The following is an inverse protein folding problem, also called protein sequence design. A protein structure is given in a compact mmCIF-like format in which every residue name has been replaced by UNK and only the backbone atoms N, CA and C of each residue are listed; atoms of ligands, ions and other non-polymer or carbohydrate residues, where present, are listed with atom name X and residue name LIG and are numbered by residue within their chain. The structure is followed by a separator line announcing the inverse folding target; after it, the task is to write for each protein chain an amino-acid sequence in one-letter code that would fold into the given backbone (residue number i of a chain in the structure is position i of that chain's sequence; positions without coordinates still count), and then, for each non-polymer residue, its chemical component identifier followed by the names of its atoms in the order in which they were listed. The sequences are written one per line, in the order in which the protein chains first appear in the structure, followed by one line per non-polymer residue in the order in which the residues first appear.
data_IF_449234383186
#
_entry.id   IF_449234383186
#
_cell.length_a   1.000
_cell.length_b   1.000
_cell.length_c   1.000
_cell.angle_alpha   90.00
_cell.angle_beta   90.00
_cell.angle_gamma   90.00
#
_symmetry.space_group_name_H-M   'P 1'
#
loop_
_entity.id
_entity.type
_entity.pdbx_description
1 polymer ?
#
# COMPACT_ATOMS: atom_id res chain seq x y z
N UNK A 1 50.56 -90.09 40.94
CA UNK A 1 51.55 -90.68 41.98
C UNK A 1 52.06 -89.36 42.65
N UNK A 2 51.40 -88.88 43.82
CA UNK A 2 52.37 -87.20 44.90
C UNK A 2 51.97 -85.95 44.32
N UNK A 3 51.17 -85.46 44.88
CA UNK A 3 52.00 -85.08 46.51
C UNK A 3 53.12 -84.39 46.12
N UNK A 4 53.00 -82.52 46.26
CA UNK A 4 54.02 -82.13 47.41
C UNK A 4 52.88 -81.12 47.03
N UNK A 5 52.71 -80.34 48.18
CA UNK A 5 52.12 -79.42 48.86
C UNK A 5 53.30 -78.88 49.50
N UNK A 6 53.90 -77.68 49.84
CA UNK A 6 54.37 -77.02 50.67
C UNK A 6 53.96 -75.31 50.93
N UNK A 7 52.86 -74.88 51.82
CA UNK A 7 52.85 -73.74 52.21
C UNK A 7 53.79 -73.33 53.03
N UNK A 8 54.29 -72.02 52.76
CA UNK A 8 54.80 -71.46 53.89
C UNK A 8 54.84 -70.36 54.05
N UNK A 9 53.71 -69.13 54.53
CA UNK A 9 53.80 -67.94 55.14
C UNK A 9 54.32 -67.66 56.46
N UNK A 10 54.87 -67.19 57.28
CA UNK A 10 54.35 -65.26 56.85
C UNK A 10 55.88 -64.31 57.14
N UNK A 11 55.04 -63.13 57.10
CA UNK A 11 55.27 -61.73 57.15
C UNK A 11 56.34 -61.13 56.98
N UNK A 12 55.17 -59.68 56.78
CA UNK A 12 55.53 -58.07 56.64
C UNK A 12 57.16 -57.73 55.67
N UNK A 13 56.72 -56.67 55.30
CA UNK A 13 56.53 -55.52 55.14
C UNK A 13 56.40 -54.23 53.81
N UNK A 14 56.12 -53.59 54.12
CA UNK A 14 55.68 -52.14 53.17
C UNK A 14 54.53 -52.39 51.36
N UNK A 15 53.49 -52.04 52.17
CA UNK A 15 52.63 -51.77 51.07
C UNK A 15 52.99 -50.46 50.84
N UNK A 16 53.16 -50.55 49.56
CA UNK A 16 53.44 -49.05 48.71
C UNK A 16 52.19 -48.98 47.94
N UNK A 17 51.32 -48.17 48.79
CA UNK A 17 50.52 -47.45 48.26
C UNK A 17 51.15 -45.47 48.92
N UNK A 18 50.69 -45.36 47.17
CA UNK A 18 50.37 -43.61 47.38
C UNK A 18 51.96 -43.24 46.00
N UNK A 19 51.26 -42.27 45.14
CA UNK A 19 50.81 -41.17 45.71
C UNK A 19 49.39 -40.33 44.65
N UNK A 20 49.01 -39.18 45.04
CA UNK A 20 48.15 -38.12 44.58
C UNK A 20 47.63 -38.52 43.25
N UNK A 21 46.41 -38.33 44.18
CA UNK A 21 44.95 -37.90 43.45
C UNK A 21 45.44 -36.33 43.82
N UNK A 22 45.66 -35.84 43.02
CA UNK A 22 45.55 -34.12 43.03
C UNK A 22 44.05 -33.54 43.97
N UNK A 23 44.07 -33.35 44.88
CA UNK A 23 43.61 -32.35 45.17
C UNK A 23 42.98 -31.71 45.09
N UNK A 24 41.67 -31.54 44.37
CA UNK A 24 41.24 -30.36 43.39
C UNK A 24 41.23 -29.38 44.28
N UNK A 25 42.31 -28.11 43.84
CA UNK A 25 42.35 -27.19 44.37
C UNK A 25 41.18 -26.35 43.97
N UNK A 26 40.21 -26.26 45.11
CA UNK A 26 39.15 -25.59 45.02
C UNK A 26 39.55 -23.89 45.16
N UNK A 27 40.28 -23.25 44.41
CA UNK A 27 40.90 -22.22 45.05
C UNK A 27 40.01 -21.22 44.33
N UNK A 28 39.25 -20.19 45.03
CA UNK A 28 38.41 -19.12 44.42
C UNK A 28 39.14 -18.48 43.39
N UNK A 29 40.37 -18.24 43.55
CA UNK A 29 41.37 -17.60 41.89
C UNK A 29 40.93 -18.59 41.00
N UNK A 30 40.81 -19.65 40.69
CA UNK A 30 40.63 -20.45 40.09
C UNK A 30 39.34 -20.90 39.13
N UNK A 31 37.87 -20.42 40.32
CA UNK A 31 37.15 -20.53 39.94
C UNK A 31 36.69 -19.41 39.48
N UNK A 32 37.22 -18.07 40.11
CA UNK A 32 36.90 -16.99 38.93
C UNK A 32 37.40 -16.93 37.52
N UNK A 33 38.36 -17.53 37.74
CA UNK A 33 39.41 -17.65 35.96
C UNK A 33 38.61 -18.58 35.14
N UNK A 34 38.22 -20.00 35.85
CA UNK A 34 37.52 -20.68 35.11
C UNK A 34 36.04 -20.11 34.82
N UNK A 35 34.85 -19.27 35.35
CA UNK A 35 34.11 -18.26 35.55
C UNK A 35 34.03 -17.41 34.41
N UNK A 36 35.08 -16.45 34.57
CA UNK A 36 35.40 -15.68 33.61
C UNK A 36 35.55 -16.82 32.01
N UNK A 37 36.50 -17.32 32.04
CA UNK A 37 36.89 -18.44 30.24
C UNK A 37 35.36 -18.81 30.31
N UNK A 38 34.90 -19.12 31.08
CA UNK A 38 33.24 -19.69 31.02
C UNK A 38 32.22 -19.12 29.86
N UNK A 39 32.79 -17.48 30.30
CA UNK A 39 31.54 -16.36 30.25
C UNK A 39 31.89 -16.21 28.46
N UNK A 40 32.64 -16.97 27.41
CA UNK A 40 32.77 -16.97 26.24
C UNK A 40 32.61 -15.87 25.26
N UNK A 41 32.94 -14.60 25.62
CA UNK A 41 32.47 -12.91 25.31
C UNK A 41 32.31 -13.21 23.52
N UNK A 42 33.43 -14.16 23.51
CA UNK A 42 33.71 -13.94 21.48
C UNK A 42 33.11 -14.90 20.83
N UNK A 43 31.96 -16.06 21.20
CA UNK A 43 30.81 -16.85 20.43
C UNK A 43 29.95 -16.04 20.76
N UNK A 44 29.30 -15.12 21.33
CA UNK A 44 28.31 -14.22 21.80
C UNK A 44 28.20 -13.16 20.96
N UNK A 45 27.88 -13.07 19.44
CA UNK A 45 28.08 -11.53 18.69
C UNK A 45 26.82 -10.38 19.15
N UNK A 46 25.68 -11.00 19.93
CA UNK A 46 25.11 -10.33 19.90
C UNK A 46 25.01 -9.92 21.34
N UNK A 47 26.01 -10.36 22.93
CA UNK A 47 25.92 -9.86 23.79
C UNK A 47 27.33 -8.69 23.41
N UNK A 48 28.19 -9.01 22.34
CA UNK A 48 29.39 -8.09 22.32
C UNK A 48 28.46 -7.13 21.44
N UNK A 49 27.78 -6.74 20.38
CA UNK A 49 26.84 -5.75 20.38
C UNK A 49 26.26 -4.92 21.17
N UNK A 50 25.76 -5.63 22.42
CA UNK A 50 25.05 -5.24 23.59
C UNK A 50 26.16 -4.12 24.15
N UNK A 51 27.35 -4.70 24.58
CA UNK A 51 28.43 -3.87 25.25
C UNK A 51 28.87 -3.17 24.31
N UNK A 52 29.01 -3.09 23.08
CA UNK A 52 29.46 -2.07 22.00
C UNK A 52 28.46 -0.43 22.24
N UNK A 53 27.47 -1.28 22.26
CA UNK A 53 26.21 -0.07 22.40
C UNK A 53 26.27 0.41 23.81
N UNK A 54 26.35 0.11 25.03
CA UNK A 54 26.73 0.20 26.04
C UNK A 54 27.87 1.33 26.41
N UNK A 55 29.23 1.05 25.76
CA UNK A 55 30.13 1.55 25.74
C UNK A 55 30.30 2.97 25.17
N UNK A 56 28.58 3.10 24.30
CA UNK A 56 28.85 3.95 23.82
C UNK A 56 28.74 5.57 24.84
N UNK A 57 27.86 5.06 25.66
CA UNK A 57 27.37 6.18 27.23
C UNK A 57 28.08 5.93 28.20
N UNK A 58 28.22 4.70 28.67
CA UNK A 58 28.86 4.21 29.58
C UNK A 58 30.23 3.99 29.44
N UNK A 59 31.21 5.95 29.96
CA UNK A 59 32.43 5.90 29.51
C UNK A 59 33.21 5.43 30.81
N UNK A 60 32.14 6.18 32.08
CA UNK A 60 33.56 5.57 33.18
C UNK A 60 32.82 4.83 34.10
N UNK A 61 33.22 3.67 34.70
CA UNK A 61 33.32 2.84 35.51
C UNK A 61 33.02 3.26 37.05
N UNK A 62 31.87 3.62 37.46
CA UNK A 62 32.26 4.04 39.49
C UNK A 62 30.97 3.46 39.81
N UNK A 63 31.12 3.69 41.10
CA UNK A 63 30.06 2.78 41.97
C UNK A 63 29.16 3.31 41.55
N UNK A 64 28.54 4.68 41.17
CA UNK A 64 27.46 5.77 40.74
C UNK A 64 26.67 5.54 39.99
N UNK A 65 27.43 4.65 38.52
CA UNK A 65 26.94 4.73 37.54
C UNK A 65 26.95 3.22 37.10
N UNK A 66 27.38 2.37 37.72
CA UNK A 66 27.07 1.17 37.99
C UNK A 66 25.84 0.82 38.70
N UNK A 67 25.80 1.54 39.67
CA UNK A 67 23.82 1.43 40.67
C UNK A 67 23.03 1.98 39.58
N UNK A 68 23.23 2.87 38.43
CA UNK A 68 22.67 3.61 37.70
C UNK A 68 21.81 3.39 36.29
N UNK A 69 22.89 2.79 35.84
CA UNK A 69 22.76 2.04 34.75
C UNK A 69 21.67 1.29 34.21
N UNK A 70 20.70 0.75 34.98
CA UNK A 70 19.54 -0.03 34.65
C UNK A 70 18.96 1.26 34.29
N UNK A 71 18.37 2.41 35.08
CA UNK A 71 17.32 3.05 34.78
C UNK A 71 17.85 4.30 33.92
N UNK A 72 19.39 4.25 33.40
CA UNK A 72 19.79 4.68 32.66
C UNK A 72 19.49 4.07 31.41
N UNK A 73 19.95 3.13 31.48
CA UNK A 73 19.24 2.52 29.51
C UNK A 73 18.11 2.47 29.70
N UNK A 74 17.16 2.41 30.75
CA UNK A 74 15.80 2.41 30.50
C UNK A 74 14.89 4.04 29.78
N UNK A 75 15.62 4.68 30.43
CA UNK A 75 15.40 6.10 30.11
C UNK A 75 15.79 6.44 28.70
N UNK A 76 16.75 6.41 28.61
CA UNK A 76 17.64 6.37 26.56
C UNK A 76 16.51 5.42 25.86
N UNK A 77 16.10 4.42 25.88
CA UNK A 77 14.82 3.52 25.51
C UNK A 77 13.93 4.20 25.43
N UNK A 78 13.08 4.92 26.50
CA UNK A 78 12.23 5.48 26.29
C UNK A 78 12.17 6.80 25.64
N UNK A 79 13.55 7.88 25.68
CA UNK A 79 13.91 8.99 24.78
C UNK A 79 13.74 8.07 23.56
N UNK A 80 13.95 6.98 23.10
CA UNK A 80 14.44 6.56 21.33
C UNK A 80 13.13 6.44 21.30
N UNK A 81 12.26 5.85 21.75
CA UNK A 81 10.54 5.73 21.39
C UNK A 81 9.74 6.73 21.20
N UNK A 82 10.28 7.64 21.99
CA UNK A 82 9.38 8.92 22.42
C UNK A 82 9.48 9.49 20.91
N UNK A 83 10.77 9.69 20.50
CA UNK A 83 11.88 10.47 19.75
C UNK A 83 11.27 9.68 17.91
N UNK A 84 11.20 8.49 17.84
CA UNK A 84 10.26 7.80 17.26
C UNK A 84 9.11 7.68 17.07
N UNK A 85 8.34 7.69 18.03
CA UNK A 85 6.74 7.91 17.61
C UNK A 85 6.72 9.18 17.36
N UNK A 86 7.28 10.50 17.69
CA UNK A 86 7.07 11.61 17.31
C UNK A 86 7.36 11.34 15.59
N UNK A 87 8.50 11.26 15.25
CA UNK A 87 9.00 11.45 13.83
C UNK A 87 7.67 10.93 12.68
N UNK A 88 7.99 9.18 13.30
CA UNK A 88 6.38 8.43 12.70
C UNK A 88 5.15 9.05 12.31
N UNK A 89 4.62 9.81 14.04
CA UNK A 89 3.48 10.62 13.72
C UNK A 89 3.17 11.64 12.65
N UNK A 90 4.30 12.47 12.37
CA UNK A 90 4.69 13.79 11.35
C UNK A 90 4.21 12.51 9.86
N UNK A 91 5.66 11.32 9.60
CA UNK A 91 5.48 10.82 8.49
C UNK A 91 3.71 10.08 7.88
N UNK A 92 2.89 9.86 9.10
CA UNK A 92 2.31 9.66 9.40
C UNK A 92 0.71 10.09 8.94
N UNK A 93 0.92 11.79 9.11
CA UNK A 93 -0.02 12.41 9.17
C UNK A 93 0.39 13.46 7.71
N UNK A 94 1.50 13.27 6.85
CA UNK A 94 1.73 13.05 5.44
C UNK A 94 1.11 12.20 4.65
N UNK A 95 1.44 10.90 5.03
CA UNK A 95 0.67 9.92 4.00
C UNK A 95 -0.52 9.77 4.19
N UNK A 96 -1.52 10.24 5.28
CA UNK A 96 -2.65 10.57 4.93
C UNK A 96 -3.34 11.82 4.62
N UNK A 97 -2.50 12.61 4.45
CA UNK A 97 -2.58 13.89 3.44
C UNK A 97 -2.99 13.47 2.18
N UNK A 98 -2.09 12.38 1.86
CA UNK A 98 -1.63 12.38 0.36
C UNK A 98 -2.56 10.85 -0.03
N UNK A 99 -3.04 10.35 1.05
CA UNK A 99 -4.52 9.41 0.84
C UNK A 99 -5.84 10.03 0.88
N UNK A 100 -6.00 11.22 1.60
CA UNK A 100 -6.77 11.89 1.11
C UNK A 100 -7.12 12.59 0.27
N UNK A 101 -6.02 13.25 -0.79
CA UNK A 101 -6.07 13.71 -2.31
C UNK A 101 -6.28 12.75 -2.89
N UNK A 102 -5.17 11.56 -3.27
CA UNK A 102 -5.75 10.61 -4.34
C UNK A 102 -7.39 10.22 -4.18
N UNK A 103 -7.68 10.16 -2.89
CA UNK A 103 -9.05 9.64 -2.77
C UNK A 103 -10.30 10.73 -2.86
N UNK A 104 -10.11 11.90 -2.96
CA UNK A 104 -10.84 13.26 -3.78
C UNK A 104 -10.68 13.48 -5.08
N UNK A 105 -8.91 12.80 -5.75
CA UNK A 105 -9.16 12.90 -6.89
C UNK A 105 -10.06 11.61 -8.20
N UNK A 106 -10.07 10.50 -7.30
CA UNK A 106 -10.44 9.07 -7.42
C UNK A 106 -12.08 9.78 -8.15
N UNK A 107 -13.03 9.99 -6.69
CA UNK A 107 -14.21 10.76 -6.67
C UNK A 107 -14.07 11.81 -7.79
N UNK A 108 -13.41 12.63 -7.94
CA UNK A 108 -13.50 13.54 -9.11
C UNK A 108 -13.68 12.47 -10.66
N UNK A 109 -12.19 12.14 -10.66
CA UNK A 109 -12.32 11.57 -12.18
C UNK A 109 -13.57 10.84 -12.18
N UNK A 110 -14.19 9.66 -11.26
CA UNK A 110 -15.05 9.09 -11.68
C UNK A 110 -16.62 9.90 -11.52
N UNK A 111 -16.98 11.36 -11.17
CA UNK A 111 -17.39 12.24 -11.88
C UNK A 111 -17.66 12.28 -12.95
N UNK A 112 -16.58 13.05 -13.47
CA UNK A 112 -16.07 13.56 -14.80
C UNK A 112 -16.08 12.63 -15.74
N UNK A 113 -16.04 11.65 -15.23
CA UNK A 113 -16.51 9.81 -16.52
C UNK A 113 -18.01 10.06 -16.40
N UNK A 114 -19.20 10.07 -15.30
CA UNK A 114 -20.63 9.75 -15.06
C UNK A 114 -20.84 10.98 -16.32
N UNK A 115 -20.40 12.60 -15.96
CA UNK A 115 -20.64 13.67 -16.51
C UNK A 115 -20.25 13.35 -18.28
N UNK A 116 -19.36 12.62 -18.75
CA UNK A 116 -19.17 12.59 -20.12
C UNK A 116 -20.13 11.76 -20.72
N UNK A 117 -20.36 10.35 -19.74
CA UNK A 117 -21.30 9.09 -20.16
C UNK A 117 -22.50 10.02 -20.08
N UNK A 118 -23.15 10.98 -19.51
CA UNK A 118 -24.45 11.55 -19.28
C UNK A 118 -24.42 12.21 -20.58
N UNK A 119 -23.58 13.18 -21.32
CA UNK A 119 -23.25 14.11 -22.17
C UNK A 119 -23.54 13.40 -23.83
N UNK A 120 -22.94 12.40 -23.76
CA UNK A 120 -22.54 11.11 -24.72
C UNK A 120 -24.02 10.76 -24.43
N UNK A 121 -25.04 10.24 -23.87
CA UNK A 121 -26.13 9.61 -24.06
C UNK A 121 -27.12 10.56 -24.66
N UNK A 122 -26.83 11.87 -23.78
CA UNK A 122 -27.92 12.99 -24.62
C UNK A 122 -27.79 13.02 -25.43
N UNK A 123 -25.96 13.34 -26.36
CA UNK A 123 -26.13 13.69 -27.70
C UNK A 123 -26.43 12.43 -28.51
N UNK A 124 -26.45 11.53 -28.15
CA UNK A 124 -26.92 10.42 -29.24
C UNK A 124 -28.67 10.21 -29.20
N UNK A 125 -29.16 10.43 -28.22
CA UNK A 125 -30.36 10.97 -28.43
C UNK A 125 -30.73 12.02 -28.99
N UNK A 126 -30.11 13.05 -28.94
CA UNK A 126 -30.52 13.98 -30.13
C UNK A 126 -30.17 14.15 -31.47
N UNK A 127 -29.20 13.57 -31.92
CA UNK A 127 -28.93 12.94 -32.72
C UNK A 127 -29.91 11.77 -33.79
N UNK A 128 -30.46 11.22 -32.88
CA UNK A 128 -31.37 10.10 -33.21
C UNK A 128 -32.75 10.83 -33.41
N UNK A 129 -32.96 12.04 -32.46
CA UNK A 129 -34.63 12.71 -33.09
C UNK A 129 -34.30 13.68 -33.96
N UNK A 130 -33.28 14.82 -34.30
CA UNK A 130 -32.57 14.83 -35.40
C UNK A 130 -32.48 14.09 -36.52
N UNK A 131 -32.41 12.99 -36.83
CA UNK A 131 -32.26 12.24 -38.20
C UNK A 131 -33.82 11.79 -38.46
N UNK A 132 -34.51 11.22 -37.54
CA UNK A 132 -36.13 11.37 -37.64
C UNK A 132 -36.72 12.50 -38.41
N UNK A 133 -36.46 13.41 -37.26
CA UNK A 133 -37.03 14.95 -37.85
C UNK A 133 -36.35 15.28 -39.72
N UNK A 134 -34.94 15.07 -39.77
CA UNK A 134 -34.55 15.19 -41.17
C UNK A 134 -35.10 14.37 -41.68
N UNK A 135 -35.42 13.19 -41.69
CA UNK A 135 -36.61 12.05 -42.76
C UNK A 135 -38.01 12.83 -42.89
N UNK A 136 -38.87 12.90 -41.73
CA UNK A 136 -39.81 13.45 -41.78
C UNK A 136 -40.13 14.73 -42.66
N UNK A 137 -39.30 15.49 -42.23
CA UNK A 137 -38.97 17.02 -43.31
C UNK A 137 -38.76 16.59 -44.85
N UNK A 138 -37.51 15.62 -45.23
CA UNK A 138 -37.61 15.17 -46.76
C UNK A 138 -38.74 14.58 -47.19
N UNK A 139 -39.47 14.00 -46.60
CA UNK A 139 -41.23 13.49 -46.77
C UNK A 139 -42.17 14.50 -46.84
N UNK A 140 -42.07 15.45 -46.14
CA UNK A 140 -42.95 16.75 -46.62
C UNK A 140 -42.70 17.40 -47.90
N UNK A 141 -41.30 17.95 -47.76
CA UNK A 141 -40.98 18.35 -49.30
C UNK A 141 -41.23 17.97 -50.22
N UNK A 142 -41.32 16.32 -50.43
CA UNK A 142 -41.20 15.75 -51.58
C UNK A 142 -43.42 15.66 -51.94
N UNK A 143 -43.36 16.10 -50.68
CA UNK A 143 -45.00 15.80 -50.64
C UNK A 143 -45.59 17.23 -51.13
N UNK A 144 -44.95 18.49 -50.79
CA UNK A 144 -45.05 19.51 -51.31
C UNK A 144 -44.84 20.00 -52.74
N UNK A 145 -43.56 19.55 -53.23
CA UNK A 145 -43.67 19.65 -54.83
C UNK A 145 -44.46 18.82 -55.66
N UNK A 146 -44.99 17.55 -54.99
CA UNK A 146 -45.76 16.75 -56.14
C UNK A 146 -46.90 17.38 -56.04
N UNK A 147 -47.59 18.17 -54.91
CA UNK A 147 -48.60 19.03 -54.79
C UNK A 147 -48.53 20.27 -55.77
N UNK A 148 -47.41 21.29 -55.46
CA UNK A 148 -46.76 22.23 -56.61
C UNK A 148 -47.10 22.18 -58.27
N UNK A 149 -46.61 20.87 -58.24
CA UNK A 149 -46.66 20.26 -59.45
C UNK A 149 -48.08 19.96 -59.93
N UNK A 150 -49.00 19.53 -59.28
CA UNK A 150 -50.24 19.21 -59.33
C UNK A 150 -51.29 20.70 -59.87
N UNK A 151 -51.00 21.57 -59.06
CA UNK A 151 -51.51 22.66 -58.91
C UNK A 151 -51.00 23.34 -60.15
N UNK A 152 -49.94 23.60 -60.50
CA UNK A 152 -49.24 24.15 -61.78
C UNK A 152 -49.93 23.14 -62.75
N UNK A 153 -50.24 22.13 -63.09
CA UNK A 153 -50.25 21.23 -64.26
C UNK A 153 -52.38 21.43 -64.46
N UNK A 154 -52.62 20.77 -63.10
CA UNK A 154 -54.30 21.01 -63.23
C UNK A 154 -55.18 22.52 -62.60
N UNK A 155 -54.06 23.21 -62.12
CA UNK A 155 -55.44 24.68 -62.18
C UNK A 155 -54.77 25.27 -63.12
N UNK A 156 -55.84 26.36 -63.98
CA UNK A 156 -55.87 27.37 -64.13
C UNK A 156 -54.87 28.48 -63.98
N UNK A 157 -53.34 28.80 -64.73
CA UNK A 157 -52.74 29.98 -64.25
C UNK A 157 -53.71 30.87 -64.43
N UNK A 158 -53.19 32.09 -63.32
CA UNK A 158 -54.14 33.74 -63.10
C UNK A 158 -54.18 34.59 -64.63
N UNK A 159 -53.35 33.77 -65.41
CA UNK A 159 -52.88 34.60 -67.23
C UNK A 159 -54.31 33.97 -67.83
N UNK A 160 -54.56 32.46 -67.52
CA UNK A 160 -54.92 32.12 -68.69
C UNK A 160 -56.71 32.14 -68.00
N UNK A 161 -56.77 31.92 -66.32
CA UNK A 161 -58.07 32.67 -65.79
C UNK A 161 -58.55 34.40 -66.22
N UNK A 162 -57.96 35.29 -66.36
CA UNK A 162 -57.70 36.08 -67.09
C UNK A 162 -58.45 36.37 -68.22
N UNK A 163 -57.85 35.51 -68.93
CA UNK A 163 -58.43 35.00 -70.49
C UNK A 163 -59.67 34.74 -70.71
N UNK A 164 -59.96 33.57 -69.93
CA UNK A 164 -61.03 32.84 -69.52
C UNK A 164 -62.50 33.96 -69.11
N UNK A 165 -61.71 34.67 -68.16
CA UNK A 165 -63.20 35.43 -67.99
C UNK A 165 -63.32 36.45 -68.97
N UNK A 166 -62.29 37.05 -69.89
CA UNK A 166 -63.08 37.86 -70.75
C UNK A 166 -63.04 39.66 -69.92
N UNK A 167 -62.79 40.52 -71.05
CA UNK A 167 -62.98 42.00 -70.66
C UNK A 167 -64.74 41.58 -70.32
N UNK A 168 -65.06 41.55 -69.14
CA UNK A 168 -66.79 41.73 -68.77
C UNK A 168 -67.43 42.69 -69.78
N UNK A 169 -67.81 41.92 -70.99
CA UNK A 169 -68.75 42.91 -71.91
C UNK A 169 -69.75 43.16 -71.48
N UNK A 170 -70.58 43.75 -70.33
CA UNK A 170 -71.61 44.51 -70.26
C UNK A 170 -71.95 44.79 -71.54
N UNK A 171 -72.95 44.19 -72.26
CA UNK A 171 -74.34 44.52 -73.25
C UNK A 171 -74.97 45.46 -72.29
N UNK A 172 -75.10 46.41 -72.50
CA UNK A 172 -76.27 47.20 -72.37
C UNK A 172 -76.93 47.59 -73.76
N UNK A 173 -78.04 47.33 -73.96
CA UNK A 173 -78.71 48.08 -75.07
C UNK A 173 -79.07 49.47 -74.90
N UNK A 174 -79.80 49.55 -76.43
CA UNK A 174 -80.21 51.03 -76.32
C UNK A 174 -79.36 52.27 -76.89
#
# INVERSE_FOLDING_TARGET
MTDIKAEMTPDSSAAIQSPNAPSQPNNPLSRKLNKILETRLDNDKEMLEALKALSVFFTENSLRTRRNLRGDIERRSLTINEEFARIFKDVKEELESVHEDVQAMSTCCDEMTNRLKAAKDQTQDLIVKTNKLQGENHRLEVRAQVAQAFLVKFQLSHEEMATLRGPYRVTDPV
#
